data_IF_580333147435
#
_entry.id   IF_580333147435
#
_cell.length_a   1.000
_cell.length_b   1.000
_cell.length_c   1.000
_cell.angle_alpha   90.00
_cell.angle_beta   90.00
_cell.angle_gamma   90.00
#
_symmetry.space_group_name_H-M   'P 1'
#
loop_
_entity.id
_entity.type
_entity.pdbx_description
1 polymer ?
#
# COMPACT_ATOMS: atom_id res chain seq x y z
N UNK A 1 -6.97 -14.28 -10.25
CA UNK A 1 -5.85 -13.37 -10.55
C UNK A 1 -6.97 -11.73 -11.40
N UNK A 2 -7.14 -11.89 -12.35
CA UNK A 2 -7.72 -10.82 -13.39
C UNK A 2 -9.46 -9.79 -12.14
N UNK A 3 -10.42 -11.07 -11.68
CA UNK A 3 -11.01 -10.59 -11.20
C UNK A 3 -11.13 -9.93 -10.05
N UNK A 4 -9.62 -10.09 -9.64
CA UNK A 4 -9.27 -9.37 -7.79
C UNK A 4 -8.31 -8.36 -8.26
N UNK A 5 -7.91 -7.97 -9.69
CA UNK A 5 -7.19 -6.83 -9.79
C UNK A 5 -8.02 -5.70 -10.88
N UNK A 6 -9.02 -6.54 -10.76
CA UNK A 6 -10.51 -5.23 -11.66
C UNK A 6 -11.19 -4.78 -10.14
N UNK A 7 -11.25 -5.82 -9.24
CA UNK A 7 -11.49 -4.95 -7.80
C UNK A 7 -10.65 -4.01 -7.08
N UNK A 8 -9.41 -4.46 -7.24
CA UNK A 8 -8.63 -3.59 -6.93
C UNK A 8 -8.25 -2.25 -7.19
N UNK A 9 -8.84 -2.49 -8.86
CA UNK A 9 -8.78 -0.85 -9.57
C UNK A 9 -10.28 -0.06 -9.17
N UNK A 10 -10.90 -1.05 -8.61
CA UNK A 10 -12.43 -0.22 -8.41
C UNK A 10 -12.59 0.30 -6.95
N UNK A 11 -11.48 -0.51 -6.26
CA UNK A 11 -11.56 0.16 -4.88
C UNK A 11 -10.13 1.36 -4.67
N UNK A 12 -9.64 1.24 -5.53
CA UNK A 12 -8.72 2.61 -5.71
C UNK A 12 -9.01 4.44 -5.79
N UNK A 13 -8.22 4.88 -4.88
CA UNK A 13 -8.81 6.39 -4.55
C UNK A 13 -7.91 7.52 -5.47
N UNK A 14 -7.92 8.31 -5.65
CA UNK A 14 -7.34 9.57 -6.16
C UNK A 14 -6.49 9.89 -5.97
N UNK A 15 -6.07 9.48 -4.24
CA UNK A 15 -4.42 9.55 -4.00
C UNK A 15 -3.89 8.83 -4.28
N UNK A 16 -4.00 7.42 -4.94
CA UNK A 16 -3.49 6.47 -5.22
C UNK A 16 -3.13 5.44 -4.15
N UNK A 17 -3.76 5.43 -2.94
CA UNK A 17 -3.80 4.71 -2.09
C UNK A 17 -5.24 3.63 -2.80
N UNK A 18 -5.77 2.90 -1.51
CA UNK A 18 -6.89 1.71 -1.83
C UNK A 18 -8.00 2.11 -0.16
N UNK A 19 -9.23 2.40 -0.68
CA UNK A 19 -10.51 2.53 0.30
C UNK A 19 -10.42 1.30 1.02
N UNK A 20 -10.76 1.63 2.37
CA UNK A 20 -11.58 1.40 3.48
C UNK A 20 -12.41 2.17 4.19
N UNK A 21 -11.77 2.70 4.95
CA UNK A 21 -12.83 4.04 5.37
C UNK A 21 -11.43 5.20 4.47
N UNK A 22 -11.94 5.04 4.09
CA UNK A 22 -10.40 6.56 3.11
C UNK A 22 -9.06 5.42 2.80
N UNK A 23 -8.50 5.99 2.38
CA UNK A 23 -6.77 5.59 1.93
C UNK A 23 -6.09 5.75 3.23
N UNK A 24 -5.64 4.36 3.28
CA UNK A 24 -4.46 4.10 4.71
C UNK A 24 -3.54 3.08 4.48
N UNK A 25 -2.84 3.47 5.30
CA UNK A 25 -1.48 2.72 5.45
C UNK A 25 -1.86 1.23 5.15
N UNK A 26 -2.39 0.45 6.32
CA UNK A 26 -2.94 -0.87 6.71
C UNK A 26 -3.33 -1.31 5.39
N UNK A 27 -4.48 -0.73 3.91
CA UNK A 27 -5.12 -1.27 3.18
C UNK A 27 -3.90 -1.34 2.35
N UNK A 28 -3.24 -0.31 2.30
CA UNK A 28 -1.73 0.20 0.73
C UNK A 28 -1.18 -1.04 0.98
N UNK A 29 -0.23 -1.40 2.34
CA UNK A 29 0.58 -2.50 2.49
C UNK A 29 0.13 -3.98 1.74
N UNK A 30 -1.36 -4.48 2.20
CA UNK A 30 -1.88 -5.47 1.76
C UNK A 30 -2.00 -5.48 0.29
N UNK A 31 -2.43 -4.66 -0.27
CA UNK A 31 -2.88 -3.64 -1.65
C UNK A 31 -1.51 -4.36 -2.61
N UNK A 32 -0.37 -3.35 -2.14
CA UNK A 32 1.12 -3.79 -2.70
C UNK A 32 1.56 -4.88 -2.57
N UNK A 33 1.56 -5.62 -1.26
CA UNK A 33 1.91 -6.93 -1.48
C UNK A 33 1.22 -8.14 -2.58
N UNK A 34 -0.01 -7.96 -2.20
CA UNK A 34 -0.78 -8.41 -3.24
C UNK A 34 -0.27 -8.09 -5.14
N UNK A 35 -0.59 -6.47 -5.07
CA UNK A 35 -0.14 -6.39 -6.68
C UNK A 35 1.60 -6.80 -7.23
N UNK A 36 2.74 -7.13 -6.00
CA UNK A 36 4.25 -7.63 -6.26
C UNK A 36 3.58 -9.13 -6.49
N UNK A 37 2.97 -9.55 -5.62
CA UNK A 37 2.73 -10.99 -6.10
C UNK A 37 2.14 -11.72 -6.82
N UNK A 38 1.02 -10.48 -7.85
CA UNK A 38 0.53 -10.84 -9.21
C UNK A 38 1.29 -10.22 -10.16
N UNK A 39 2.56 -10.01 -10.29
CA UNK A 39 3.49 -9.59 -11.02
C UNK A 39 3.08 -8.30 -11.49
N UNK A 40 2.70 -7.31 -10.64
CA UNK A 40 1.96 -6.12 -11.07
C UNK A 40 2.87 -5.43 -10.28
N UNK A 41 3.31 -4.02 -11.15
CA UNK A 41 4.32 -2.96 -10.56
C UNK A 41 3.31 -2.08 -9.76
N UNK A 42 3.80 -1.77 -8.19
CA UNK A 42 2.35 -0.53 -7.84
C UNK A 42 2.85 0.42 -8.50
N UNK A 43 3.83 1.59 -9.09
CA UNK A 43 3.75 2.78 -9.32
C UNK A 43 3.31 2.27 -11.09
N UNK A 44 2.57 1.34 -11.27
CA UNK A 44 1.81 1.37 -12.74
C UNK A 44 0.30 1.43 -12.11
N UNK A 45 -0.14 1.38 -11.13
CA UNK A 45 -1.38 1.83 -10.72
C UNK A 45 -1.63 3.07 -9.90
N UNK A 46 -1.37 3.97 -11.14
CA UNK A 46 -1.21 5.34 -10.75
C UNK A 46 -3.44 5.34 -10.86
N UNK A 47 -3.70 6.58 -10.08
CA UNK A 47 -4.76 7.05 -10.30
C UNK A 47 -4.82 8.34 -9.37
N UNK A 48 -5.56 9.39 -10.10
CA UNK A 48 -5.16 11.10 -9.65
C UNK A 48 -3.89 11.46 -9.32
N UNK A 49 -3.94 11.95 -8.37
CA UNK A 49 -2.45 12.27 -7.94
C UNK A 49 -1.30 11.74 -7.37
N UNK A 50 -1.56 9.96 -7.40
CA UNK A 50 -0.76 9.02 -6.71
C UNK A 50 -0.85 7.45 -7.39
N UNK A 51 -0.29 7.06 -6.82
CA UNK A 51 -0.02 5.63 -6.87
C UNK A 51 0.16 5.13 -5.36
N UNK A 52 -0.11 3.84 -5.38
CA UNK A 52 0.46 3.21 -3.96
C UNK A 52 1.14 3.40 -3.04
N UNK A 53 2.24 3.17 -3.71
CA UNK A 53 3.85 3.45 -3.07
C UNK A 53 3.61 5.06 -2.55
N UNK A 54 3.09 6.39 -3.55
CA UNK A 54 4.11 7.38 -3.35
C UNK A 54 2.65 7.83 -1.90
N UNK A 55 1.52 7.20 -2.13
CA UNK A 55 0.21 7.08 -1.11
C UNK A 55 1.26 6.38 0.54
N UNK A 56 1.50 5.61 0.23
CA UNK A 56 1.60 5.06 1.48
C UNK A 56 2.95 5.64 2.29
N UNK A 57 4.03 5.97 1.28
CA UNK A 57 5.18 7.03 1.66
C UNK A 57 4.69 8.51 1.92
N UNK A 58 3.43 9.11 1.47
CA UNK A 58 2.80 10.45 2.17
C UNK A 58 2.94 10.12 3.69
N UNK A 59 2.54 9.17 4.19
CA UNK A 59 2.02 8.50 5.57
C UNK A 59 3.10 8.34 6.61
N UNK A 60 4.33 8.36 6.15
CA UNK A 60 5.90 8.72 6.96
C UNK A 60 6.04 9.33 7.66
N UNK A 61 6.51 9.69 9.04
CA UNK A 61 6.61 10.65 9.54
C UNK A 61 7.81 11.01 9.73
N UNK A 62 8.33 12.03 10.37
CA UNK A 62 9.54 12.33 10.55
C UNK A 62 10.39 11.28 10.75
N UNK A 63 9.92 10.85 11.96
CA UNK A 63 11.08 9.51 12.76
C UNK A 63 11.15 8.22 12.03
N UNK A 64 10.27 8.66 10.96
CA UNK A 64 10.08 7.51 10.01
C UNK A 64 8.99 6.62 10.29
N UNK A 65 8.09 6.41 11.05
CA UNK A 65 7.43 5.98 11.56
C UNK A 65 5.89 6.08 10.72
N UNK A 66 5.44 4.83 10.45
CA UNK A 66 4.01 4.79 9.11
C UNK A 66 2.93 4.95 9.47
N UNK A 67 2.34 6.04 10.19
CA UNK A 67 1.21 5.97 10.50
C UNK A 67 -0.20 5.53 9.79
N UNK A 68 -1.29 5.23 10.55
CA UNK A 68 -2.32 4.67 9.61
C UNK A 68 -3.12 5.68 8.72
N UNK A 69 -3.27 6.92 9.10
CA UNK A 69 -3.57 8.46 8.31
C UNK A 69 -2.55 9.71 8.49
N UNK A 70 -2.55 10.33 7.67
CA UNK A 70 -1.75 11.39 7.88
C UNK A 70 -2.03 11.78 9.46
N UNK A 71 -2.93 12.08 10.01
CA UNK A 71 -3.52 12.78 11.25
C UNK A 71 -3.83 11.48 11.60
N UNK A 72 -3.63 10.58 11.94
CA UNK A 72 -4.00 8.80 12.95
C UNK A 72 -2.61 8.67 12.98
N UNK A 73 -2.42 8.30 14.29
CA UNK A 73 -1.27 7.43 14.04
C UNK A 73 -1.37 6.03 14.18
N UNK A 74 -2.84 5.46 14.50
CA UNK A 74 -2.96 4.26 15.18
C UNK A 74 -2.00 3.08 15.69
N UNK A 75 -1.79 1.52 14.82
CA UNK A 75 -0.97 0.56 15.37
C UNK A 75 0.23 0.94 14.49
N UNK A 76 0.80 2.68 14.80
CA UNK A 76 2.12 2.83 13.75
C UNK A 76 3.36 1.75 13.72
N UNK A 77 3.89 1.11 14.82
CA UNK A 77 4.91 0.00 14.56
C UNK A 77 4.45 -1.13 13.64
N UNK A 78 3.11 -1.70 13.96
CA UNK A 78 2.24 -2.42 12.50
C UNK A 78 2.85 -2.47 11.52
N UNK A 79 2.02 -0.72 11.06
CA UNK A 79 1.98 -0.46 9.90
C UNK A 79 3.67 -0.07 9.63
N UNK A 80 4.60 0.37 10.08
CA UNK A 80 5.83 0.30 10.15
C UNK A 80 6.56 -1.05 9.23
N UNK A 81 6.50 -1.90 10.02
CA UNK A 81 6.37 -2.95 10.10
C UNK A 81 6.01 -3.80 8.61
N UNK A 82 4.94 -3.66 8.40
CA UNK A 82 4.25 -3.80 7.22
C UNK A 82 4.58 -3.09 5.81
N UNK A 83 4.54 -1.78 6.22
CA UNK A 83 5.22 -0.90 5.20
C UNK A 83 6.62 -0.88 4.50
N UNK A 84 7.35 -1.38 5.19
CA UNK A 84 8.68 -1.97 4.98
C UNK A 84 8.68 -3.30 4.24
N UNK A 85 7.58 -4.25 4.39
CA UNK A 85 7.79 -5.54 3.37
C UNK A 85 6.80 -5.32 2.20
N UNK A 86 6.06 -3.91 1.83
CA UNK A 86 5.36 -3.72 1.20
C UNK A 86 5.83 -3.05 -0.07
N UNK A 87 6.94 -2.29 0.74
CA UNK A 87 8.05 -1.12 -0.17
C UNK A 87 9.18 -1.91 -0.64
N UNK A 88 9.71 -2.81 0.40
CA UNK A 88 10.92 -4.17 -0.55
C UNK A 88 10.84 -4.23 -2.33
N UNK A 89 9.27 -4.61 -2.79
CA UNK A 89 8.87 -5.15 -3.55
C UNK A 89 8.77 -6.77 -3.56
N UNK A 90 9.20 -7.24 -2.38
CA UNK A 90 8.42 -8.37 -2.16
C UNK A 90 7.58 -9.16 -2.04
N UNK A 91 6.86 -10.57 -2.22
CA UNK A 91 5.71 -11.14 -2.21
C UNK A 91 5.51 -11.73 -1.20
N UNK A 92 4.13 -11.87 -0.29
CA UNK A 92 4.31 -12.92 0.70
C UNK A 92 3.20 -14.18 -0.31
N UNK A 93 4.03 -15.67 0.60
CA UNK A 93 5.59 -15.76 1.19
C UNK A 93 6.65 -14.99 0.31
N UNK A 94 7.53 -14.95 0.97
CA UNK A 94 9.08 -14.41 -0.03
C UNK A 94 9.35 -15.93 -0.83
N UNK A 95 9.74 -16.00 -1.98
CA UNK A 95 10.50 -16.61 -2.41
C UNK A 95 11.64 -17.01 -2.16
N UNK A 96 11.62 -18.18 -0.80
CA UNK A 96 12.85 -18.41 0.23
C UNK A 96 13.61 -19.08 -0.79
N UNK A 97 15.17 -19.50 -0.40
CA UNK A 97 15.86 -20.16 -1.26
C UNK A 97 15.99 -22.17 -0.84
#
# INVERSE_FOLDING_TARGET
>A
MRKALEYFRSEQNDDGGFSSLGSNSATDDWAIMALNGAGEAPEGWRRGSGDPLSHLASLQKEDGSIWWKADSEGSSFEWTALGIVAMSGEAIPPDLP
#
